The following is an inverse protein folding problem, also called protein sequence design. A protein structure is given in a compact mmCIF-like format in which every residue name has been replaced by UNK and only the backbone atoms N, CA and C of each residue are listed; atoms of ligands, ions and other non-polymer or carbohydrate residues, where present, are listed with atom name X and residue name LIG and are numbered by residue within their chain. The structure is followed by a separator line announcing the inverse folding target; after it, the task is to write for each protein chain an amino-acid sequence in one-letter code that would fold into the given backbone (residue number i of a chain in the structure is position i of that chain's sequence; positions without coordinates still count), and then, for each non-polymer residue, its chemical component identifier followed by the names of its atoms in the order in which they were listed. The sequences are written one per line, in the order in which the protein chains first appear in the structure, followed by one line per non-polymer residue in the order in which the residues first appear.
data_IF_674492531528
#
_entry.id   IF_674492531528
#
_cell.length_a   1.000
_cell.length_b   1.000
_cell.length_c   1.000
_cell.angle_alpha   90.00
_cell.angle_beta   90.00
_cell.angle_gamma   90.00
#
_symmetry.space_group_name_H-M   'P 1'
#
loop_
_entity.id
_entity.type
_entity.pdbx_description
1 polymer ?
#
# COMPACT_ATOMS: atom_id res chain seq x y z
N UNK A 1 5.03 15.27 -33.38
CA UNK A 1 3.54 14.62 -33.32
C UNK A 1 3.96 13.79 -31.56
N UNK A 2 2.99 13.88 -31.13
CA UNK A 2 2.90 13.96 -29.55
C UNK A 2 2.79 12.71 -28.94
N UNK A 3 3.59 11.82 -29.16
CA UNK A 3 3.21 9.88 -28.43
C UNK A 3 2.45 10.12 -26.82
N UNK A 4 1.09 9.44 -26.93
CA UNK A 4 1.06 9.58 -26.02
C UNK A 4 1.01 8.08 -25.49
N UNK A 5 2.03 7.76 -24.14
CA UNK A 5 1.64 6.08 -23.60
C UNK A 5 0.73 5.93 -22.33
N UNK A 6 -0.10 5.01 -22.00
CA UNK A 6 -0.48 5.13 -21.10
C UNK A 6 -0.12 4.94 -19.86
N UNK A 7 -0.21 5.77 -18.56
CA UNK A 7 0.13 5.54 -17.80
C UNK A 7 -0.55 4.86 -16.61
N UNK A 8 0.12 4.45 -15.70
CA UNK A 8 -0.84 3.92 -14.34
C UNK A 8 -1.09 4.94 -13.67
N UNK A 9 -1.92 5.32 -13.33
CA UNK A 9 -2.62 6.81 -12.64
C UNK A 9 -3.22 6.00 -11.19
N UNK A 10 -3.80 5.20 -11.54
CA UNK A 10 -4.96 4.62 -10.10
C UNK A 10 -4.77 3.05 -9.95
N UNK A 11 -4.65 2.23 -8.75
CA UNK A 11 -5.33 1.35 -8.50
C UNK A 11 -6.74 1.34 -7.84
N UNK A 12 -7.35 0.41 -7.83
CA UNK A 12 -8.91 0.65 -7.22
C UNK A 12 -9.26 -1.04 -6.29
N UNK A 13 -9.27 -1.03 -4.99
CA UNK A 13 -9.56 -2.12 -4.21
C UNK A 13 -11.17 -1.94 -3.89
N UNK A 14 -11.84 -2.88 -3.73
CA UNK A 14 -13.37 -2.94 -3.33
C UNK A 14 -12.93 -3.95 -1.85
N UNK A 15 -13.31 -2.63 -0.71
CA UNK A 15 -13.33 -3.17 0.20
C UNK A 15 -14.48 -3.16 1.47
N UNK A 16 -14.47 -4.14 2.18
CA UNK A 16 -15.83 -4.52 3.58
C UNK A 16 -15.59 -3.51 4.74
N UNK A 17 -14.30 -3.07 5.06
CA UNK A 17 -14.18 -2.23 6.11
C UNK A 17 -13.44 -0.84 5.90
N UNK A 18 -14.07 0.17 4.96
CA UNK A 18 -13.96 1.16 4.48
C UNK A 18 -12.93 2.22 5.19
N UNK A 19 -13.62 2.72 6.58
CA UNK A 19 -12.66 3.41 7.76
C UNK A 19 -11.86 2.55 8.26
N UNK A 20 -11.74 1.56 8.45
CA UNK A 20 -10.63 0.42 9.11
C UNK A 20 -8.88 0.52 7.83
N UNK A 21 -9.25 0.50 6.67
CA UNK A 21 -8.30 0.65 5.56
C UNK A 21 -8.00 1.84 5.82
N UNK A 22 -8.64 2.87 5.41
CA UNK A 22 -8.37 4.72 5.54
C UNK A 22 -7.36 4.63 6.90
N UNK A 23 -7.82 4.39 7.04
CA UNK A 23 -6.75 4.66 8.94
C UNK A 23 -5.86 3.84 9.30
N UNK A 24 -5.47 2.35 8.37
CA UNK A 24 -4.28 1.59 7.84
C UNK A 24 -3.60 2.21 7.25
N UNK A 25 -3.85 2.80 6.16
CA UNK A 25 -2.97 3.20 5.47
C UNK A 25 -2.28 4.99 5.53
N UNK A 26 -3.46 5.52 6.49
CA UNK A 26 -2.77 6.46 6.83
C UNK A 26 -1.70 6.50 7.85
N UNK A 27 -1.50 5.57 8.56
CA UNK A 27 -1.09 5.10 9.99
C UNK A 27 0.25 4.35 9.57
N UNK A 28 0.05 3.69 8.44
CA UNK A 28 1.52 2.26 7.67
C UNK A 28 1.93 3.10 6.51
N UNK A 29 1.37 4.17 5.99
CA UNK A 29 1.58 4.86 4.78
C UNK A 29 1.55 5.61 4.40
N UNK A 30 1.18 6.23 5.24
CA UNK A 30 1.15 8.50 5.56
C UNK A 30 0.64 8.89 4.22
N UNK A 31 -0.49 7.96 3.64
CA UNK A 31 -1.27 8.47 2.89
C UNK A 31 -2.39 9.36 3.28
N UNK A 32 -3.21 10.36 2.73
CA UNK A 32 -4.04 11.01 3.02
C UNK A 32 -5.55 10.91 2.30
N UNK A 33 -6.21 11.30 2.69
CA UNK A 33 -7.43 11.09 1.74
C UNK A 33 -7.44 12.64 0.87
N UNK A 34 -7.44 12.83 -0.20
CA UNK A 34 -7.71 13.91 -1.22
C UNK A 34 -8.89 14.08 -2.00
N UNK A 35 -9.61 13.00 -2.21
CA UNK A 35 -10.79 13.38 -2.82
C UNK A 35 -11.47 11.91 -2.05
N UNK A 36 -13.22 12.36 -2.14
CA UNK A 36 -14.03 11.36 -1.03
C UNK A 36 -15.45 11.91 -1.84
N UNK A 37 -16.33 10.75 -2.27
CA UNK A 37 -17.63 10.85 -2.85
C UNK A 37 -18.43 9.69 -1.86
N UNK A 38 -19.70 10.36 -1.90
CA UNK A 38 -21.19 8.78 -1.48
C UNK A 38 -22.03 9.61 -2.25
N UNK A 39 -22.54 8.49 -2.69
CA UNK A 39 -23.83 8.38 -3.45
C UNK A 39 -24.57 7.11 -2.70
N UNK A 40 -25.96 7.64 -2.03
CA UNK A 40 -26.54 6.75 -1.09
C UNK A 40 -25.55 6.01 0.00
N UNK A 41 -25.76 4.81 -0.14
CA UNK A 41 -24.29 3.95 0.86
C UNK A 41 -23.02 3.50 0.39
N UNK A 42 -23.19 3.73 -0.88
CA UNK A 42 -21.69 3.75 -1.23
C UNK A 42 -20.62 4.73 -1.28
N UNK A 43 -19.46 4.70 -1.33
CA UNK A 43 -18.47 5.77 -0.83
C UNK A 43 -17.30 5.09 -1.65
N UNK A 44 -16.62 6.46 -1.88
CA UNK A 44 -15.59 6.50 -3.20
C UNK A 44 -13.92 7.38 -2.12
N UNK A 45 -13.25 6.83 -2.00
CA UNK A 45 -12.22 7.64 -1.23
C UNK A 45 -10.94 7.37 -2.39
N UNK A 46 -10.53 8.53 -2.32
CA UNK A 46 -8.35 8.83 -3.10
C UNK A 46 -8.27 8.67 -2.11
N UNK A 47 -6.89 7.99 -1.91
CA UNK A 47 -5.83 8.06 -0.96
C UNK A 47 -4.27 8.28 -1.65
N UNK A 48 -3.23 9.37 -1.09
CA UNK A 48 -2.35 9.94 -1.66
C UNK A 48 -1.59 10.07 -0.94
N UNK A 49 -0.32 9.97 -1.95
CA UNK A 49 0.86 10.98 -1.06
C UNK A 49 0.90 12.47 -1.21
N UNK A 50 1.68 13.22 -0.32
CA UNK A 50 1.60 14.92 -0.51
C UNK A 50 2.47 14.53 -1.36
N UNK A 51 1.75 15.86 -2.38
CA UNK A 51 3.03 16.63 -3.87
C UNK A 51 3.16 14.97 -4.62
N UNK A 52 2.26 13.90 -4.91
CA UNK A 52 2.24 13.50 -5.87
C UNK A 52 0.94 12.97 -6.14
N UNK A 53 -0.34 13.74 -5.44
CA UNK A 53 -1.82 13.53 -5.84
C UNK A 53 -2.16 13.65 -7.84
N UNK A 54 -1.58 13.96 -8.31
CA UNK A 54 -1.70 14.16 -9.51
C UNK A 54 -0.75 13.01 -10.31
N UNK A 55 -0.33 12.06 -9.68
CA UNK A 55 0.77 10.60 -10.51
C UNK A 55 0.07 10.21 -10.06
N UNK A 56 -0.36 9.65 -9.30
CA UNK A 56 -1.10 7.81 -8.82
C UNK A 56 -1.85 8.52 -7.38
N UNK A 57 -3.09 7.46 -7.12
CA UNK A 57 -3.80 7.85 -6.16
C UNK A 57 -4.14 6.11 -6.21
N UNK A 58 -4.38 6.06 -4.84
CA UNK A 58 -5.03 4.52 -4.39
C UNK A 58 -6.51 4.82 -4.16
N UNK A 59 -7.35 3.71 -4.93
CA UNK A 59 -9.02 4.37 -4.93
C UNK A 59 -9.59 3.15 -4.34
N UNK A 60 -9.96 3.61 -3.09
CA UNK A 60 -10.97 2.66 -2.16
C UNK A 60 -12.02 2.88 -2.07
N UNK A 61 -12.42 1.71 -2.44
CA UNK A 61 -14.59 1.48 -2.49
C UNK A 61 -14.98 0.78 -1.63
N UNK A 62 -16.07 1.56 -1.32
CA UNK A 62 -16.93 0.61 -0.03
C UNK A 62 -18.20 -0.66 -0.86
N UNK A 63 -18.42 -1.99 -0.09
CA UNK A 63 -19.25 -2.38 -0.52
C UNK A 63 -18.88 -3.68 -0.71
N UNK A 64 -17.43 -4.37 -0.62
CA UNK A 64 -16.22 -4.86 -1.29
C UNK A 64 -16.66 -6.51 -0.41
N UNK A 65 -15.90 -7.30 -0.34
CA UNK A 65 -15.73 -8.71 0.55
C UNK A 65 -14.33 -8.37 0.85
N UNK A 66 -14.19 -9.12 2.65
CA UNK A 66 -12.74 -9.37 3.45
C UNK A 66 -12.34 -10.51 2.28
N UNK A 67 -11.37 -10.45 1.44
CA UNK A 67 -10.77 -12.30 1.08
C UNK A 67 -9.39 -11.84 0.80
N UNK A 68 -9.17 -12.82 2.06
CA UNK A 68 -7.70 -12.72 2.55
C UNK A 68 -7.27 -13.59 1.40
N UNK A 69 -6.17 -13.37 0.85
CA UNK A 69 -5.61 -14.06 -0.39
C UNK A 69 -5.09 -15.52 0.56
N UNK A 70 -5.58 -16.56 -0.77
CA UNK A 70 -5.21 -17.71 -0.46
C UNK A 70 -3.74 -18.37 0.15
N UNK A 71 -2.84 -19.19 0.45
CA UNK A 71 -1.83 -19.38 0.35
C UNK A 71 -1.18 -19.87 -0.57
N UNK A 72 0.08 -19.56 -0.71
CA UNK A 72 0.62 -19.17 -1.90
C UNK A 72 0.33 -17.70 -3.14
N UNK A 73 -0.34 -17.26 -2.62
CA UNK A 73 -0.80 -15.91 -3.78
C UNK A 73 -0.42 -14.87 -2.45
N UNK A 74 0.94 -14.17 -3.93
CA UNK A 74 1.81 -13.38 -3.21
C UNK A 74 1.75 -12.24 -4.08
N UNK A 75 -0.01 -11.70 -4.65
CA UNK A 75 -0.36 -10.10 -5.07
C UNK A 75 -0.10 -9.30 -3.81
N UNK A 76 0.13 -8.21 -4.13
CA UNK A 76 0.65 -7.23 -2.97
C UNK A 76 0.82 -5.64 -3.60
N UNK A 77 0.56 -4.63 -2.76
CA UNK A 77 1.22 -3.45 -2.67
C UNK A 77 2.29 -2.83 -2.66
N UNK A 78 3.19 -2.67 -2.89
CA UNK A 78 4.54 -2.18 -2.68
C UNK A 78 4.73 -1.03 -2.23
N UNK A 79 5.41 -0.90 -1.15
CA UNK A 79 5.58 1.21 -0.64
C UNK A 79 7.20 0.96 -0.27
N UNK A 80 7.67 1.73 -1.04
CA UNK A 80 9.26 1.99 -0.50
C UNK A 80 9.39 2.61 0.65
N UNK A 81 10.58 2.77 1.89
CA UNK A 81 10.80 3.30 2.74
C UNK A 81 12.38 3.50 3.13
N UNK A 82 12.34 4.59 3.95
CA UNK A 82 13.83 5.30 3.97
C UNK A 82 15.38 4.33 4.57
N UNK A 83 14.81 3.14 5.07
CA UNK A 83 15.64 2.32 5.81
C UNK A 83 15.41 0.66 5.90
N UNK A 84 16.00 0.07 6.37
CA UNK A 84 16.02 -1.16 7.04
C UNK A 84 15.58 -0.99 8.00
N UNK A 85 15.94 0.03 9.11
CA UNK A 85 14.87 0.60 9.84
C UNK A 85 13.84 0.70 10.23
N UNK A 86 13.67 1.57 8.93
CA UNK A 86 12.23 1.50 9.23
C UNK A 86 10.87 0.25 8.97
N UNK A 87 11.98 -0.34 7.75
CA UNK A 87 10.87 -1.93 7.54
C UNK A 87 10.57 -2.62 9.02
N UNK A 88 11.70 -2.53 9.54
CA UNK A 88 11.95 -3.15 11.18
C UNK A 88 10.46 -2.78 11.87
N UNK A 89 10.58 -1.42 11.86
CA UNK A 89 9.88 -0.47 12.84
C UNK A 89 8.31 -0.58 12.56
N UNK A 90 7.84 -0.69 10.82
CA UNK A 90 6.55 -1.19 10.67
C UNK A 90 6.31 -2.80 10.81
N UNK A 91 7.50 -3.85 10.56
CA UNK A 91 7.24 -4.84 11.41
C UNK A 91 6.79 -5.17 12.54
N UNK A 92 7.28 -4.22 12.95
CA UNK A 92 7.09 -4.32 14.55
C UNK A 92 5.70 -3.69 15.16
N UNK A 93 5.16 -3.28 14.73
CA UNK A 93 4.31 -2.27 15.13
C UNK A 93 2.70 -2.74 14.30
N UNK A 94 3.12 -3.95 13.01
CA UNK A 94 2.09 -4.67 12.84
C UNK A 94 2.12 -6.01 13.42
N UNK A 95 3.49 -6.38 14.12
CA UNK A 95 2.89 -7.75 14.99
C UNK A 95 2.39 -7.33 16.11
N UNK A 96 2.52 -5.80 16.56
CA UNK A 96 1.59 -5.64 17.81
C UNK A 96 0.02 -5.52 17.48
N UNK A 97 -0.11 -5.32 16.33
CA UNK A 97 -1.31 -5.12 15.84
C UNK A 97 -2.01 -6.31 15.14
N UNK A 98 -1.24 -7.80 15.56
CA UNK A 98 -1.83 -8.85 15.04
C UNK A 98 -2.11 -8.81 13.58
N UNK A 99 -1.48 -8.16 12.87
CA UNK A 99 -1.47 -7.85 10.81
C UNK A 99 0.28 -8.17 10.32
N UNK A 100 1.00 -8.62 11.15
CA UNK A 100 2.21 -9.05 10.14
C UNK A 100 2.19 -10.28 9.68
N UNK A 101 2.26 -10.33 8.20
CA UNK A 101 2.24 -11.48 7.31
C UNK A 101 3.80 -12.31 6.87
N UNK A 102 4.55 -11.30 6.88
CA UNK A 102 5.79 -11.81 6.45
C UNK A 102 6.78 -10.92 6.97
N UNK A 103 7.56 -11.79 8.23
CA UNK A 103 8.58 -10.99 8.93
C UNK A 103 9.56 -10.05 8.02
N UNK A 104 10.89 -9.14 8.40
CA UNK A 104 11.82 -8.98 7.75
C UNK A 104 12.50 -9.70 7.04
N UNK A 105 13.01 -9.45 5.77
CA UNK A 105 13.53 -10.41 4.66
C UNK A 105 14.50 -9.75 4.53
N UNK A 106 16.06 -10.30 4.16
CA UNK A 106 17.02 -9.24 2.99
C UNK A 106 16.95 -10.60 1.84
N UNK A 107 16.55 -9.73 0.64
CA UNK A 107 16.86 -10.77 -0.36
C UNK A 107 17.50 -10.27 -1.75
N UNK A 108 18.57 -10.74 -2.77
CA UNK A 108 19.15 -10.16 -3.91
C UNK A 108 18.44 -9.22 -4.31
N UNK A 109 19.30 -7.97 -4.50
CA UNK A 109 19.02 -7.01 -5.72
C UNK A 109 18.50 -7.78 -7.16
N UNK A 110 17.07 -7.15 -7.23
CA UNK A 110 16.09 -5.47 -7.32
C UNK A 110 15.31 -5.76 -5.69
N UNK A 111 15.16 -6.81 -5.61
CA UNK A 111 14.36 -7.10 -4.30
C UNK A 111 14.29 -6.28 -3.14
N UNK A 112 15.72 -6.58 -2.60
CA UNK A 112 15.95 -5.51 -1.20
C UNK A 112 15.74 -6.05 0.16
N UNK A 113 15.27 -5.85 0.98
CA UNK A 113 14.61 -5.24 2.15
C UNK A 113 13.15 -5.36 2.50
N UNK A 114 12.56 -6.52 2.70
CA UNK A 114 11.16 -6.08 3.17
C UNK A 114 10.60 -6.94 4.35
N UNK A 115 9.10 -5.86 4.41
CA UNK A 115 8.40 -7.13 4.91
C UNK A 115 7.08 -7.22 4.77
N UNK A 116 5.94 -7.68 5.26
CA UNK A 116 4.94 -7.77 4.10
C UNK A 116 3.44 -8.10 5.44
N UNK A 117 2.66 -7.00 5.40
CA UNK A 117 1.39 -6.68 6.23
C UNK A 117 0.38 -7.05 5.50
N UNK A 118 -0.70 -7.40 6.60
CA UNK A 118 -2.42 -7.53 6.01
C UNK A 118 -2.98 -6.13 6.33
N UNK A 119 -3.56 -5.32 5.19
CA UNK A 119 -4.62 -4.54 5.56
C UNK A 119 -5.75 -5.18 6.25
N UNK A 120 -7.07 -4.30 6.97
CA UNK A 120 -7.81 -4.96 7.62
C UNK A 120 -9.32 -5.48 6.32
N UNK A 121 -9.09 -5.41 5.16
CA UNK A 121 -9.54 -6.17 4.43
C UNK A 121 -9.08 -7.15 3.87
N UNK A 122 -7.34 -7.56 4.16
CA UNK A 122 -6.56 -8.81 3.97
C UNK A 122 -6.09 -8.27 2.81
N UNK A 123 -6.06 -7.17 1.74
CA UNK A 123 -4.53 -6.64 1.20
C UNK A 123 -3.75 -7.30 1.74
N UNK A 124 -2.63 -7.75 0.58
CA UNK A 124 -1.19 -7.76 1.03
C UNK A 124 -0.24 -6.83 0.76
N UNK A 125 0.19 -5.90 1.86
CA UNK A 125 1.13 -4.78 1.83
C UNK A 125 2.73 -5.22 1.98
N UNK A 126 3.54 -5.25 1.25
CA UNK A 126 4.80 -4.79 0.95
C UNK A 126 5.44 -3.51 1.70
N UNK A 127 6.75 -3.23 2.32
CA UNK A 127 7.25 -2.19 2.69
C UNK A 127 8.91 -2.65 2.78
N UNK A 128 9.30 -1.96 1.97
CA UNK A 128 11.15 -2.43 1.09
C UNK A 128 11.96 -1.48 0.85
N UNK A 129 13.02 -1.61 1.44
CA UNK A 129 13.64 -0.54 1.22
C UNK A 129 15.04 -1.35 0.37
N UNK A 130 15.16 -0.57 -0.93
CA UNK A 130 16.56 -1.57 -1.34
C UNK A 130 16.32 -1.45 -3.01
N UNK A 131 14.99 -1.27 -2.82
CA UNK A 131 14.43 -1.80 -4.73
C UNK A 131 14.73 0.05 -5.57
N UNK A 132 15.17 -0.68 -6.81
CA UNK A 132 15.61 0.66 -7.67
C UNK A 132 14.44 1.42 -7.78
N UNK A 133 13.42 1.45 -7.06
CA UNK A 133 12.26 2.17 -6.85
C UNK A 133 11.48 3.04 -6.22
N UNK A 134 10.55 4.02 -6.45
CA UNK A 134 10.21 5.07 -5.07
C UNK A 134 11.19 5.98 -4.97
N UNK A 135 10.31 7.22 -4.52
CA UNK A 135 10.98 8.21 -3.98
C UNK A 135 12.28 8.27 -2.72
N UNK A 136 13.51 8.40 -2.25
CA UNK A 136 14.35 7.75 -1.72
C UNK A 136 14.63 6.71 -1.58
N UNK A 137 14.74 5.91 -2.92
CA UNK A 137 15.43 4.67 -2.76
C UNK A 137 16.61 4.87 -2.73
N UNK A 138 17.93 3.93 -2.94
CA UNK A 138 19.09 4.14 -2.89
C UNK A 138 19.24 3.90 -4.77
N UNK A 139 20.00 4.32 -5.20
CA UNK A 139 20.04 4.62 -6.83
C UNK A 139 20.93 2.83 -6.73
N UNK A 140 20.37 1.95 -7.73
CA UNK A 140 21.31 1.18 -8.15
C UNK A 140 22.35 0.82 -8.59
#
# INVERSE_FOLDING_TARGET
MTIYQPRLTHIALHVEQLDECIQFYQSFCQLYVSHERASGNKRVVWLSERGREHDFVMVMMSGGHNLPPPEGDYRHLGFAVASKEEVDRLAEKAAEQGCLLWPPRQEPYPVGYYCGVLDPSGNQVEFSYGQPLGSGSPAA
#
